data_IF_319748900980
#
_entry.id   IF_319748900980
#
_cell.length_a   1.000
_cell.length_b   1.000
_cell.length_c   1.000
_cell.angle_alpha   90.00
_cell.angle_beta   90.00
_cell.angle_gamma   90.00
#
_symmetry.space_group_name_H-M   'P 1'
#
loop_
_entity.id
_entity.type
_entity.pdbx_description
1 polymer ?
#
# COMPACT_ATOMS: atom_id res chain seq x y z
N UNK A 1 -3.94 -9.03 6.55
CA UNK A 1 -5.01 -8.11 6.34
C UNK A 1 -5.93 -8.52 5.77
N UNK A 2 -6.10 -9.87 5.81
CA UNK A 2 -7.41 -11.22 5.03
C UNK A 2 -7.12 -12.08 5.80
N UNK A 3 -8.26 -12.89 5.37
CA UNK A 3 -8.45 -14.68 5.63
C UNK A 3 -9.41 -14.62 4.65
N UNK A 4 -9.96 -15.65 3.89
CA UNK A 4 -10.70 -16.18 3.08
C UNK A 4 -11.05 -14.89 2.29
N UNK A 5 -12.20 -15.32 1.06
CA UNK A 5 -12.64 -14.46 0.06
C UNK A 5 -14.08 -13.56 0.66
N UNK A 6 -14.42 -14.06 1.45
CA UNK A 6 -15.68 -13.69 2.55
C UNK A 6 -15.32 -12.65 3.34
N UNK A 7 -14.24 -12.80 4.00
CA UNK A 7 -13.36 -12.02 5.27
C UNK A 7 -14.67 -12.46 6.83
N UNK A 8 -14.58 -13.43 7.18
CA UNK A 8 -15.65 -13.69 8.40
C UNK A 8 -15.12 -15.06 8.91
N UNK A 9 -13.91 -14.92 9.04
CA UNK A 9 -12.99 -16.20 9.61
C UNK A 9 -12.22 -15.91 10.64
N UNK A 10 -11.72 -16.62 11.86
CA UNK A 10 -11.53 -16.18 12.97
C UNK A 10 -10.43 -15.65 12.73
N UNK A 11 -9.32 -15.44 11.43
CA UNK A 11 -8.29 -14.65 11.33
C UNK A 11 -8.68 -13.02 11.04
N UNK A 12 -10.06 -12.73 10.85
CA UNK A 12 -10.59 -11.40 10.69
C UNK A 12 -11.11 -10.74 11.85
N UNK A 13 -11.23 -12.01 12.55
CA UNK A 13 -11.73 -11.17 14.03
C UNK A 13 -10.36 -11.06 15.31
N UNK A 14 -9.47 -11.37 14.47
CA UNK A 14 -7.76 -11.68 14.90
C UNK A 14 -7.53 -10.04 14.85
N UNK A 15 -7.36 -9.65 13.24
CA UNK A 15 -7.20 -8.46 13.10
C UNK A 15 -8.19 -7.32 13.28
N UNK A 16 -9.51 -7.36 13.72
CA UNK A 16 -10.31 -6.14 14.37
C UNK A 16 -9.69 -5.95 15.99
N UNK A 17 -9.60 -7.17 17.08
CA UNK A 17 -8.97 -7.24 18.14
C UNK A 17 -7.54 -6.60 17.87
N UNK A 18 -6.70 -7.19 17.15
CA UNK A 18 -5.45 -6.41 16.91
C UNK A 18 -5.69 -4.68 16.82
N UNK A 19 -6.38 -4.71 15.85
CA UNK A 19 -6.21 -3.24 15.51
C UNK A 19 -6.82 -2.20 16.56
N UNK A 20 -8.20 -3.03 17.10
CA UNK A 20 -8.58 -1.58 18.62
C UNK A 20 -7.42 -1.32 19.53
N UNK A 21 -6.54 -2.40 19.79
CA UNK A 21 -5.57 -2.22 20.68
C UNK A 21 -4.25 -1.29 19.75
N UNK A 22 -3.96 -1.03 18.48
CA UNK A 22 -2.87 -0.60 18.01
C UNK A 22 -2.54 0.39 18.71
N UNK A 23 -1.33 0.82 18.56
CA UNK A 23 -0.90 2.01 18.96
C UNK A 23 -0.68 3.55 18.37
N UNK A 24 -0.94 4.22 18.18
CA UNK A 24 -1.11 5.67 17.41
C UNK A 24 -2.51 5.95 16.50
N UNK A 25 -3.47 4.36 16.24
CA UNK A 25 -4.10 4.54 15.36
C UNK A 25 -4.97 5.85 15.72
N UNK A 26 -5.36 6.66 14.72
CA UNK A 26 -6.40 7.81 15.17
C UNK A 26 -7.73 7.90 14.68
N UNK A 27 -7.69 6.77 13.69
CA UNK A 27 -8.83 6.51 13.04
C UNK A 27 -9.54 5.31 12.25
N UNK A 28 -10.45 4.61 12.36
CA UNK A 28 -11.26 3.34 12.20
C UNK A 28 -12.29 3.44 11.61
N UNK A 29 -12.85 2.24 10.87
CA UNK A 29 -14.07 1.93 9.83
C UNK A 29 -15.08 1.24 11.18
N UNK A 30 -16.03 1.28 11.01
CA UNK A 30 -17.22 0.83 11.40
C UNK A 30 -16.63 -0.93 12.36
N UNK A 31 -16.33 -1.48 10.87
CA UNK A 31 -16.38 -3.28 10.81
C UNK A 31 -14.67 -3.02 11.55
N UNK A 32 -14.13 -1.99 11.89
CA UNK A 32 -12.57 -2.40 12.83
C UNK A 32 -11.40 -3.14 11.66
N UNK A 33 -11.86 -3.24 10.61
CA UNK A 33 -11.01 -3.70 9.38
C UNK A 33 -9.91 -2.61 9.07
N UNK A 34 -10.33 -1.48 8.58
CA UNK A 34 -9.86 -0.68 8.25
C UNK A 34 -9.27 0.93 8.83
N UNK A 35 -8.09 1.21 9.02
CA UNK A 35 -7.35 2.13 10.36
C UNK A 35 -6.45 3.12 9.01
N UNK A 36 -6.68 4.42 10.03
CA UNK A 36 -5.13 5.49 9.82
C UNK A 36 -5.05 6.01 10.51
N UNK A 37 -3.78 6.61 11.16
CA UNK A 37 -2.52 7.03 11.57
C UNK A 37 -1.89 8.33 10.80
N UNK A 38 -1.56 8.83 11.95
CA UNK A 38 -0.52 10.08 11.55
C UNK A 38 0.70 9.70 11.87
N UNK A 39 1.63 10.10 10.99
CA UNK A 39 3.64 9.98 11.73
C UNK A 39 3.95 11.49 10.72
N UNK A 40 4.77 12.20 12.07
CA UNK A 40 5.16 12.79 11.30
C UNK A 40 4.01 13.83 10.36
N UNK A 41 4.30 14.52 9.51
CA UNK A 41 3.63 14.74 8.32
C UNK A 41 2.72 14.23 7.72
N UNK A 42 3.08 13.01 7.94
CA UNK A 42 2.15 12.18 7.27
C UNK A 42 0.65 11.33 7.41
N UNK A 43 -0.12 11.17 6.98
CA UNK A 43 -0.99 10.91 7.10
C UNK A 43 -1.36 9.21 6.26
N UNK A 44 -1.40 8.07 7.03
CA UNK A 44 -1.48 6.74 6.81
C UNK A 44 -2.38 6.10 6.69
N UNK A 45 -3.15 5.38 5.80
CA UNK A 45 -4.47 4.92 5.58
C UNK A 45 -3.77 2.95 5.41
N UNK A 46 -4.29 2.58 5.61
CA UNK A 46 -4.41 1.11 5.67
C UNK A 46 -6.15 0.00 5.33
N UNK A 47 -6.35 -0.21 4.51
CA UNK A 47 -6.83 -0.19 3.74
C UNK A 47 -7.74 -1.93 3.11
N UNK A 48 -6.98 -2.87 3.91
CA UNK A 48 -7.43 -4.19 3.61
C UNK A 48 -6.88 -5.05 2.20
N UNK A 49 -7.90 -5.76 1.92
CA UNK A 49 -7.69 -6.74 0.84
C UNK A 49 -7.70 -5.35 -0.69
N UNK A 50 -8.88 -4.93 -0.75
CA UNK A 50 -9.17 -3.99 -1.48
C UNK A 50 -9.59 -2.94 -1.77
N UNK A 51 -9.59 -1.62 -2.10
CA UNK A 51 -10.36 -0.59 -2.12
C UNK A 51 -11.62 -0.61 -2.85
N UNK A 52 -12.63 -0.69 -2.06
CA UNK A 52 -14.46 -0.83 -3.19
C UNK A 52 -15.42 -0.73 -2.09
N UNK A 53 -16.40 -0.16 -2.29
CA UNK A 53 -17.54 0.15 -1.49
C UNK A 53 -18.59 -1.12 -1.48
N UNK A 54 -18.99 -0.50 -0.32
CA UNK A 54 -19.80 -1.88 0.50
C UNK A 54 -19.45 -2.91 1.28
N UNK A 55 -19.92 -3.31 2.21
CA UNK A 55 -19.78 -4.25 3.17
C UNK A 55 -19.69 -5.98 2.78
N UNK A 56 -20.14 -5.95 1.32
CA UNK A 56 -20.72 -7.46 1.36
C UNK A 56 -20.17 -7.61 -0.42
N UNK A 57 -19.20 -8.79 0.07
CA UNK A 57 -19.22 -10.00 -1.65
C UNK A 57 -20.41 -9.51 -2.54
N UNK A 58 -19.79 -9.05 -3.87
CA UNK A 58 -20.54 -8.91 -4.60
C UNK A 58 -20.48 -10.37 -5.75
N UNK A 59 -21.71 -10.44 -6.13
CA UNK A 59 -21.94 -11.82 -6.76
C UNK A 59 -20.73 -11.83 -7.96
N UNK A 60 -20.33 -13.08 -8.29
CA UNK A 60 -19.01 -13.30 -9.44
C UNK A 60 -17.69 -12.62 -9.15
N UNK A 61 -17.70 -11.78 -7.53
CA UNK A 61 -16.30 -11.80 -7.22
C UNK A 61 -15.72 -12.45 -6.03
N UNK A 62 -14.58 -12.47 -5.85
CA UNK A 62 -13.87 -13.43 -5.21
C UNK A 62 -13.76 -12.90 -3.83
N UNK A 63 -14.00 -11.25 -3.61
CA UNK A 63 -13.35 -10.48 -2.39
C UNK A 63 -14.38 -9.69 -2.15
N UNK A 64 -14.85 -9.78 -0.42
CA UNK A 64 -16.05 -8.44 -0.30
C UNK A 64 -14.61 -6.94 0.33
N UNK A 65 -15.29 -6.09 -0.64
CA UNK A 65 -14.38 -4.98 -0.01
C UNK A 65 -14.45 -4.67 1.37
N UNK A 66 -15.52 -4.96 2.39
CA UNK A 66 -15.53 -4.35 3.71
C UNK A 66 -15.65 -3.12 3.68
N UNK A 67 -16.80 -2.25 3.11
CA UNK A 67 -16.62 -0.79 3.07
C UNK A 67 -15.17 -0.13 2.68
N UNK A 68 -14.47 -0.41 2.65
CA UNK A 68 -12.87 0.04 2.39
C UNK A 68 -12.78 1.17 2.40
N UNK A 69 -13.36 1.69 1.12
CA UNK A 69 -13.69 2.85 -0.38
C UNK A 69 -14.24 3.81 0.78
N UNK A 70 -15.47 3.46 1.54
CA UNK A 70 -16.15 4.62 2.60
C UNK A 70 -15.48 4.82 3.41
N UNK A 71 -14.82 3.73 4.46
CA UNK A 71 -13.51 4.74 5.14
C UNK A 71 -12.69 5.40 4.46
N UNK A 72 -12.18 5.21 3.41
CA UNK A 72 -11.41 6.07 2.80
C UNK A 72 -11.70 7.58 2.48
N UNK A 73 -12.84 7.44 1.55
CA UNK A 73 -13.73 8.72 1.88
C UNK A 73 -14.12 9.54 3.16
N UNK A 74 -14.22 9.02 4.22
CA UNK A 74 -14.92 9.41 5.42
C UNK A 74 -13.75 10.04 6.14
N UNK A 75 -12.31 9.42 6.04
CA UNK A 75 -11.16 9.66 6.68
C UNK A 75 -10.14 10.51 5.68
N UNK A 76 -10.10 10.66 4.35
CA UNK A 76 -9.62 11.90 3.83
C UNK A 76 -10.37 12.59 4.24
N UNK A 77 -11.71 12.92 4.04
CA UNK A 77 -12.05 14.64 4.38
C UNK A 77 -12.18 14.98 5.63
N UNK A 78 -12.24 13.81 6.43
CA UNK A 78 -12.18 14.56 7.98
C UNK A 78 -10.51 14.77 8.78
N UNK A 79 -9.45 13.61 8.20
CA UNK A 79 -8.21 14.07 8.99
C UNK A 79 -7.62 14.65 7.89
N UNK A 80 -7.82 14.98 7.24
CA UNK A 80 -7.05 15.71 5.63
C UNK A 80 -7.46 17.56 5.04
N UNK A 81 -8.92 17.00 4.88
CA UNK A 81 -10.05 17.86 4.51
C UNK A 81 -8.96 18.31 3.74
N UNK A 82 -9.12 20.26 3.36
CA UNK A 82 -8.35 21.14 3.07
C UNK A 82 -6.79 21.17 2.86
N UNK A 83 -5.87 20.41 4.04
CA UNK A 83 -4.86 20.29 5.01
C UNK A 83 -4.05 20.73 3.95
N UNK A 84 -4.21 19.74 2.55
CA UNK A 84 -2.94 19.37 1.52
C UNK A 84 -1.83 18.65 2.22
N UNK A 85 -2.28 17.60 3.84
CA UNK A 85 -1.61 16.89 4.08
C UNK A 85 -0.88 15.59 3.58
N UNK A 86 0.18 15.14 3.12
CA UNK A 86 0.58 13.97 2.21
C UNK A 86 0.24 12.64 2.89
N UNK A 87 -0.43 11.82 2.28
CA UNK A 87 -1.28 10.58 2.47
C UNK A 87 -0.62 9.27 1.96
N UNK A 88 -0.24 8.52 2.37
CA UNK A 88 0.47 7.07 1.88
C UNK A 88 -0.93 5.98 2.50
N UNK A 89 -1.04 5.53 1.06
CA UNK A 89 -2.67 4.28 0.91
C UNK A 89 -1.41 2.89 1.06
N UNK A 90 -2.23 2.08 1.78
CA UNK A 90 -1.97 0.23 1.74
C UNK A 90 -2.85 -0.62 1.19
N UNK A 91 -2.87 -1.27 0.63
CA UNK A 91 -4.12 -2.56 0.28
C UNK A 91 -3.15 -4.05 -0.21
N UNK A 92 -4.19 -4.85 -0.34
CA UNK A 92 -3.16 -6.03 -0.41
C UNK A 92 -3.29 -6.27 -2.27
N UNK A 93 -4.76 -6.48 -2.47
CA UNK A 93 -4.53 -6.66 -3.98
C UNK A 93 -4.37 -5.25 -4.79
N UNK A 94 -3.25 -5.86 -6.31
CA UNK A 94 -3.54 -4.23 -6.95
C UNK A 94 -4.14 -4.47 -7.80
N UNK A 95 -4.49 -2.25 -8.04
CA UNK A 95 -5.37 -2.10 -8.93
C UNK A 95 -5.45 -2.41 -10.55
N UNK A 96 -4.58 -3.86 -11.20
CA UNK A 96 -4.35 -4.12 -12.18
C UNK A 96 -5.18 -5.20 -12.39
N UNK A 97 -4.96 -6.04 -11.34
CA UNK A 97 -5.45 -7.14 -11.55
C UNK A 97 -6.87 -7.45 -12.70
N UNK A 98 -7.70 -8.91 -12.12
CA UNK A 98 -9.04 -8.97 -13.10
C UNK A 98 -10.26 -8.16 -12.27
N UNK A 99 -10.86 -8.29 -13.12
CA UNK A 99 -12.57 -7.47 -13.12
C UNK A 99 -13.17 -8.14 -11.27
N UNK A 100 -12.90 -9.53 -11.88
CA UNK A 100 -13.32 -10.34 -10.62
C UNK A 100 -13.00 -10.23 -9.15
N UNK A 101 -11.63 -9.67 -9.07
CA UNK A 101 -11.10 -9.09 -8.06
C UNK A 101 -11.19 -7.30 -7.36
N UNK A 102 -11.15 -7.06 -8.42
CA UNK A 102 -11.28 -5.56 -8.96
C UNK A 102 -12.60 -4.95 -9.51
N UNK A 103 -13.39 -4.61 -8.99
CA UNK A 103 -14.63 -4.24 -9.48
C UNK A 103 -14.28 -2.64 -10.47
N UNK A 104 -14.55 -2.53 -11.53
CA UNK A 104 -14.05 -1.63 -12.28
C UNK A 104 -14.86 -0.33 -11.93
N UNK A 105 -15.88 0.14 -11.49
CA UNK A 105 -16.67 1.02 -10.39
C UNK A 105 -16.16 1.35 -9.15
N UNK A 106 -15.38 0.57 -8.53
CA UNK A 106 -14.34 0.71 -7.17
C UNK A 106 -13.67 1.02 -7.69
N UNK A 107 -12.75 0.74 -8.89
CA UNK A 107 -11.80 1.78 -9.20
C UNK A 107 -11.78 2.76 -9.88
N UNK A 108 -12.28 2.71 -10.59
CA UNK A 108 -12.97 4.44 -11.08
C UNK A 108 -13.25 5.41 -9.62
N UNK A 109 -13.90 4.92 -8.84
CA UNK A 109 -14.29 5.48 -7.40
C UNK A 109 -12.88 5.53 -6.73
N UNK A 110 -12.00 4.62 -6.71
CA UNK A 110 -10.72 4.83 -5.94
C UNK A 110 -10.04 5.80 -6.75
N UNK A 111 -9.68 5.80 -7.90
CA UNK A 111 -9.21 7.07 -8.71
C UNK A 111 -9.76 8.06 -8.27
N UNK A 112 -10.54 8.35 -8.65
CA UNK A 112 -11.35 10.01 -8.31
C UNK A 112 -11.46 10.26 -6.61
N UNK A 113 -11.36 9.47 -5.74
CA UNK A 113 -11.31 9.88 -4.25
C UNK A 113 -9.63 10.02 -4.67
N UNK A 114 -8.79 9.69 -4.76
CA UNK A 114 -7.62 9.84 -4.38
C UNK A 114 -6.92 10.76 -4.85
N UNK A 115 -7.13 10.93 -5.86
CA UNK A 115 -6.59 12.26 -6.99
C UNK A 115 -7.05 13.96 -6.76
N UNK A 116 -8.29 13.52 -6.20
CA UNK A 116 -8.79 15.28 -4.80
C UNK A 116 -7.65 15.06 -3.72
N UNK A 117 -6.82 14.36 -3.54
CA UNK A 117 -5.91 14.68 -2.03
C UNK A 117 -4.50 14.00 -2.61
N UNK A 118 -3.58 14.86 -1.88
CA UNK A 118 -1.96 14.72 -2.03
C UNK A 118 -1.54 13.15 -2.01
N UNK A 119 -2.00 12.28 -2.33
CA UNK A 119 -1.18 11.12 -1.79
C UNK A 119 0.04 10.79 -3.11
N UNK A 120 1.02 10.70 -2.06
CA UNK A 120 2.33 10.80 -2.39
C UNK A 120 2.80 9.28 -3.25
N UNK A 121 2.06 8.34 -2.23
CA UNK A 121 2.58 7.01 -2.43
C UNK A 121 1.32 6.18 -1.94
N UNK A 122 1.46 4.41 -3.22
CA UNK A 122 0.29 3.75 -2.45
C UNK A 122 1.35 2.15 -2.41
N UNK A 123 0.92 1.31 -1.75
CA UNK A 123 1.46 -0.06 -1.35
C UNK A 123 0.89 -1.21 -1.48
N UNK A 124 1.05 -1.91 -2.48
CA UNK A 124 -0.01 -3.20 -2.36
C UNK A 124 1.10 -4.15 -2.54
N UNK A 125 0.58 -5.43 -2.55
CA UNK A 125 0.85 -6.79 -2.25
C UNK A 125 0.49 -8.05 -3.22
N UNK A 126 0.10 -9.38 -2.78
CA UNK A 126 -0.23 -9.97 -3.55
C UNK A 126 0.03 -10.62 -4.78
N UNK A 127 1.22 -10.24 -5.31
CA UNK A 127 1.56 -10.64 -6.88
C UNK A 127 2.73 -11.65 -6.89
N UNK A 128 3.50 -11.36 -5.39
CA UNK A 128 4.70 -12.08 -5.42
C UNK A 128 5.89 -11.96 -6.11
N UNK A 129 5.71 -10.42 -6.53
CA UNK A 129 6.27 -9.91 -7.93
C UNK A 129 8.11 -9.62 -7.65
N UNK A 130 8.70 -10.62 -7.54
CA UNK A 130 10.38 -10.35 -7.50
C UNK A 130 10.75 -9.92 -8.82
N UNK A 131 11.96 -8.74 -8.96
CA UNK A 131 12.60 -8.27 -7.52
C UNK A 131 11.22 -7.07 -7.00
N UNK A 132 11.35 -6.59 -5.96
CA UNK A 132 10.44 -5.47 -5.19
C UNK A 132 10.61 -4.35 -5.97
N UNK A 133 9.73 -3.82 -6.82
CA UNK A 133 9.17 -2.77 -7.97
C UNK A 133 7.69 -1.44 -7.97
N UNK A 134 8.45 -1.01 -8.48
CA UNK A 134 7.53 0.17 -8.82
C UNK A 134 6.98 0.40 -9.97
N UNK A 135 5.51 0.45 -10.20
CA UNK A 135 4.46 0.54 -11.20
C UNK A 135 3.57 2.07 -11.11
N UNK A 136 3.10 2.85 -11.99
CA UNK A 136 2.56 4.04 -11.63
C UNK A 136 1.51 3.75 -11.89
N UNK A 137 0.12 4.39 -11.58
CA UNK A 137 -1.34 4.59 -11.85
C UNK A 137 -1.39 5.99 -12.18
N UNK A 138 -2.33 6.70 -13.15
CA UNK A 138 -2.79 7.69 -13.42
C UNK A 138 -4.64 7.96 -13.80
N UNK A 139 -5.06 6.48 -13.32
CA UNK A 139 -6.64 6.69 -13.72
C UNK A 139 -7.09 5.58 -14.94
N UNK A 140 -5.82 5.84 -15.74
CA UNK A 140 -6.11 5.46 -17.11
C UNK A 140 -5.46 4.11 -17.33
N UNK A 141 -4.35 4.16 -16.98
CA UNK A 141 -3.16 2.86 -17.45
C UNK A 141 -2.01 2.93 -16.53
N UNK A 142 -1.63 1.39 -16.47
CA UNK A 142 -0.44 1.00 -15.50
C UNK A 142 0.91 1.27 -16.65
N UNK A 143 1.82 1.83 -15.51
CA UNK A 143 3.24 1.95 -16.32
C UNK A 143 4.32 2.35 -15.99
N UNK A 144 5.56 2.39 -15.78
CA UNK A 144 6.52 2.21 -14.59
C UNK A 144 6.96 3.64 -14.57
N UNK A 145 7.15 4.30 -15.90
CA UNK A 145 7.44 5.68 -16.60
C UNK A 145 6.23 6.62 -16.98
N UNK A 146 5.09 6.20 -16.24
CA UNK A 146 4.27 7.43 -17.02
C UNK A 146 4.32 8.70 -16.07
N UNK A 147 4.35 9.82 -16.47
CA UNK A 147 5.42 10.96 -15.79
C UNK A 147 4.31 11.81 -14.81
N UNK A 148 2.73 11.37 -15.24
CA UNK A 148 1.23 11.62 -14.52
C UNK A 148 0.75 11.16 -13.33
N UNK A 149 1.57 9.52 -13.22
CA UNK A 149 0.66 8.81 -12.69
C UNK A 149 1.14 8.90 -10.77
N UNK A 150 0.65 8.22 -9.99
CA UNK A 150 0.80 8.22 -8.82
C UNK A 150 1.69 6.79 -8.11
N UNK A 151 2.70 6.76 -8.04
CA UNK A 151 3.40 5.99 -7.80
C UNK A 151 2.81 4.65 -7.02
N UNK A 152 3.02 3.02 -7.23
CA UNK A 152 2.24 2.14 -6.74
C UNK A 152 3.53 1.10 -6.75
N UNK A 153 3.95 0.63 -5.24
CA UNK A 153 4.97 0.47 -5.20
C UNK A 153 4.60 -1.30 -4.61
N UNK A 154 5.15 -2.25 -5.12
CA UNK A 154 4.98 -3.70 -4.77
C UNK A 154 6.79 -4.40 -3.92
N UNK A 155 6.46 -4.58 -2.88
CA UNK A 155 7.14 -4.93 -1.90
C UNK A 155 7.71 -6.59 -2.02
N UNK A 156 7.17 -7.12 -2.77
CA UNK A 156 7.60 -8.38 -3.21
C UNK A 156 6.94 -9.57 -2.65
N UNK A 157 7.44 -10.92 -2.38
CA UNK A 157 7.52 -11.51 -0.99
C UNK A 157 9.37 -11.59 -0.30
N UNK A 158 9.03 -11.68 0.88
CA UNK A 158 10.32 -11.33 1.68
C UNK A 158 10.76 -13.02 2.10
N UNK A 159 9.80 -14.12 1.90
CA UNK A 159 10.29 -15.45 1.83
C UNK A 159 10.08 -16.48 1.28
N UNK A 160 10.34 -15.67 0.06
CA UNK A 160 10.52 -16.62 -1.25
C UNK A 160 12.09 -17.20 -1.83
N UNK A 161 12.89 -16.84 -1.19
CA UNK A 161 14.52 -16.66 -1.55
C UNK A 161 14.82 -18.19 -1.74
N UNK A 162 15.17 -18.56 -2.93
CA UNK A 162 15.24 -20.38 -3.24
C UNK A 162 17.14 -20.40 -3.39
N UNK A 163 17.25 -21.22 -2.40
CA UNK A 163 18.95 -21.53 -2.60
C UNK A 163 19.24 -22.79 -3.27
N UNK A 164 20.52 -23.20 -3.92
CA UNK A 164 20.94 -24.47 -5.10
C UNK A 164 20.77 -25.25 -4.20
N UNK A 165 20.42 -26.24 -4.75
CA UNK A 165 20.19 -27.54 -4.22
C UNK A 165 21.24 -28.27 -3.95
N UNK A 166 22.43 -28.38 -4.73
CA UNK A 166 23.54 -28.80 -4.06
C UNK A 166 24.57 -27.92 -3.60
N UNK A 167 24.16 -26.82 -2.92
CA UNK A 167 24.79 -25.93 -2.46
C UNK A 167 24.14 -24.79 -1.83
N UNK A 168 22.80 -25.19 -0.44
CA UNK A 168 21.74 -24.63 0.28
C UNK A 168 23.08 -23.21 0.88
N UNK A 169 24.01 -23.39 0.73
CA UNK A 169 24.79 -21.51 0.56
C UNK A 169 25.18 -20.57 0.01
N UNK A 170 24.30 -21.32 -1.62
CA UNK A 170 24.50 -20.36 -2.38
C UNK A 170 22.90 -19.87 -2.81
N UNK A 171 22.51 -18.64 -2.82
CA UNK A 171 21.42 -17.77 -3.35
C UNK A 171 21.19 -18.14 -4.81
N UNK A 172 20.02 -18.55 -5.17
CA UNK A 172 20.12 -18.75 -6.71
C UNK A 172 18.09 -18.13 -6.74
N UNK A 173 18.27 -17.53 -8.49
CA UNK A 173 16.38 -17.03 -8.38
C UNK A 173 16.66 -15.85 -8.72
N UNK A 174 15.41 -14.94 -8.47
CA UNK A 174 15.18 -13.81 -8.18
C UNK A 174 15.91 -13.16 -6.82
N UNK A 175 15.86 -12.16 -6.60
CA UNK A 175 15.84 -11.17 -5.86
C UNK A 175 14.72 -10.60 -4.92
N UNK A 176 14.09 -11.10 -3.88
CA UNK A 176 13.36 -11.27 -2.76
C UNK A 176 13.45 -9.91 -1.65
N UNK A 177 12.96 -9.41 -1.15
CA UNK A 177 13.04 -8.30 -0.49
C UNK A 177 11.66 -7.51 0.44
N UNK A 178 11.98 -6.38 0.94
CA UNK A 178 11.13 -5.55 1.35
C UNK A 178 11.35 -3.96 1.28
N UNK A 179 10.27 -2.95 1.20
CA UNK A 179 10.62 -1.77 0.77
C UNK A 179 10.70 -1.14 2.22
N UNK A 180 11.74 -0.19 2.60
CA UNK A 180 12.19 0.76 3.39
C UNK A 180 11.72 2.30 3.41
N UNK A 181 10.90 2.95 3.38
CA UNK A 181 10.22 3.99 2.90
C UNK A 181 10.79 5.52 4.06
N UNK A 182 11.27 6.52 3.52
CA UNK A 182 11.73 7.98 4.16
C UNK A 182 11.22 8.73 3.63
N UNK A 183 11.05 9.72 4.48
CA UNK A 183 10.37 11.26 3.93
C UNK A 183 11.56 11.89 4.91
N UNK A 184 12.28 12.46 3.54
CA UNK A 184 13.19 13.60 4.20
C UNK A 184 12.28 15.24 4.01
N UNK A 185 11.93 15.74 5.29
CA UNK A 185 11.43 17.36 5.46
C UNK A 185 12.35 18.12 6.60
N UNK A 186 14.02 18.37 6.10
CA UNK A 186 14.98 18.87 6.79
C UNK A 186 14.81 20.43 6.65
N UNK A 187 15.37 21.20 7.06
CA UNK A 187 15.94 22.27 7.10
C UNK A 187 17.34 22.82 5.92
N UNK A 188 17.23 23.41 4.96
CA UNK A 188 17.94 24.05 4.37
C UNK A 188 17.81 22.84 2.37
N UNK A 189 16.85 21.86 2.99
CA UNK A 189 16.40 21.10 1.95
C UNK A 189 15.61 21.87 0.95
N UNK A 190 16.22 21.67 -0.58
CA UNK A 190 15.09 23.02 -1.38
C UNK A 190 13.64 22.32 -1.87
N UNK A 191 13.42 20.76 -1.56
CA UNK A 191 12.26 20.47 -1.31
C UNK A 191 12.07 19.24 -0.14
N UNK A 192 11.03 18.91 0.09
CA UNK A 192 10.64 17.84 1.07
C UNK A 192 10.69 16.41 -0.28
N UNK A 193 11.19 15.14 0.44
CA UNK A 193 11.39 14.24 -0.68
C UNK A 193 11.06 13.17 -0.22
N UNK A 194 9.86 12.13 -0.64
CA UNK A 194 9.41 10.93 -0.33
C UNK A 194 10.97 10.27 -0.67
N UNK A 195 11.29 8.90 0.23
CA UNK A 195 12.65 8.28 -0.70
C UNK A 195 12.27 6.71 -0.31
N UNK A 196 11.52 6.06 -1.56
CA UNK A 196 11.64 4.43 -0.99
C UNK A 196 12.88 3.57 -1.75
N UNK A 197 12.99 2.69 -1.03
CA UNK A 197 14.32 1.76 -1.22
C UNK A 197 13.92 0.56 -0.98
N UNK A 198 14.53 -0.38 -1.93
CA UNK A 198 14.20 -1.94 -1.86
C UNK A 198 15.75 -2.34 -1.11
N UNK A 199 15.15 -3.61 -0.26
CA UNK A 199 16.73 -4.04 0.49
C UNK A 199 15.95 -5.55 -0.12
N UNK A 200 16.97 -6.31 -0.13
CA UNK A 200 16.96 -7.43 -1.14
C UNK A 200 17.59 -8.70 -0.69
N UNK A 201 17.27 -9.82 -0.45
CA UNK A 201 18.45 -10.75 -0.60
C UNK A 201 18.06 -12.16 -1.97
N UNK A 202 18.81 -12.86 -2.13
CA UNK A 202 19.08 -14.28 -3.10
C UNK A 202 18.68 -15.50 -1.85
N UNK A 203 18.90 -15.30 -0.96
CA UNK A 203 19.34 -16.66 -0.18
C UNK A 203 19.10 -16.75 1.34
N UNK A 204 17.80 -16.07 1.35
CA UNK A 204 17.12 -16.29 2.50
C UNK A 204 17.96 -15.55 3.70
N UNK A 205 18.24 -13.89 3.67
CA UNK A 205 18.55 -12.99 4.15
C UNK A 205 19.80 -13.34 4.56
N UNK A 206 20.83 -14.82 4.46
CA UNK A 206 22.07 -15.09 4.94
C UNK A 206 22.92 -13.51 4.13
N UNK A 207 22.48 -12.62 2.91
CA UNK A 207 23.52 -12.20 2.38
C UNK A 207 21.99 -10.89 2.00
N UNK A 208 22.19 -9.79 1.64
CA UNK A 208 20.94 -8.74 1.60
C UNK A 208 21.85 -7.50 1.01
N UNK A 209 21.34 -6.70 0.10
CA UNK A 209 21.88 -5.19 -0.19
C UNK A 209 20.29 -4.44 -1.00
N UNK A 210 21.08 -2.94 -0.64
CA UNK A 210 20.60 -2.21 -1.08
C UNK A 210 19.99 -2.44 -2.57
N UNK A 211 18.87 -2.72 -3.07
CA UNK A 211 18.27 -2.90 -4.38
C UNK A 211 17.74 -1.38 -5.75
N UNK A 212 17.70 -1.24 -4.99
CA UNK A 212 16.43 0.40 -6.03
C UNK A 212 16.44 0.99 -4.90
N UNK A 213 16.26 2.18 -5.60
CA UNK A 213 15.81 3.76 -4.87
C UNK A 213 14.75 4.32 -6.12
N UNK A 214 14.06 4.55 -5.82
CA UNK A 214 12.92 5.65 -5.89
C UNK A 214 13.03 6.73 -4.94
N UNK A 215 12.75 8.11 -6.16
CA UNK A 215 13.13 9.75 -4.96
C UNK A 215 11.66 10.09 -5.78
N UNK A 216 10.74 10.95 -5.03
CA UNK A 216 9.97 11.80 -5.25
C UNK A 216 10.07 12.96 -4.69
N UNK A 217 10.07 13.86 -5.56
CA UNK A 217 9.90 15.88 -4.57
C UNK A 217 8.21 15.77 -4.23
N UNK A 218 7.74 15.71 -3.07
CA UNK A 218 6.56 15.94 -2.14
C UNK A 218 6.37 17.43 -1.86
N UNK A 219 5.02 17.45 -1.72
CA UNK A 219 4.65 19.16 -1.02
C UNK A 219 4.05 18.81 0.26
N UNK A 220 4.70 19.58 0.94
CA UNK A 220 4.24 19.44 2.30
C UNK A 220 3.79 20.97 3.13
N UNK A 221 2.50 20.98 2.78
CA UNK A 221 1.74 22.17 3.62
C UNK A 221 2.75 22.91 4.79
N UNK A 222 2.99 24.34 5.10
CA UNK A 222 3.63 24.60 6.00
C UNK A 222 2.81 24.27 7.54
N UNK A 223 3.33 23.92 8.82
CA UNK A 223 3.19 23.35 9.79
C UNK A 223 2.05 24.24 10.34
N UNK A 224 0.75 24.74 10.29
CA UNK A 224 0.45 26.13 11.24
C UNK A 224 0.31 25.36 12.81
#
# INVERSE_FOLDING_TARGET
NHDGPQGDTFVIEGIISRNKERPGVSSRSTNGLHYSWDWGPLHLVNLGIFVGEGEKKRKGHHYAPRASLDFLKKDLEKRVGASGRPVILSFHLPPFIAEYDWPKEDLAEFWKTINAYNVVAMFHGHTHGSPPSRNRWNGKQFAPKLKDGLDLFNPDDSGAARTARNNPGKGTGLAHGVLYVELLDRPGAENDTLVVRSYATRDNWRTHDWHSIWKRKISIPARK
#
